data_IF_125978398007
#
_entry.id   IF_125978398007
#
_cell.length_a   1.000
_cell.length_b   1.000
_cell.length_c   1.000
_cell.angle_alpha   90.00
_cell.angle_beta   90.00
_cell.angle_gamma   90.00
#
_symmetry.space_group_name_H-M   'P 1'
#
loop_
_entity.id
_entity.type
_entity.pdbx_description
1 polymer ?
#
# COMPACT_ATOMS: atom_id res chain seq x y z
N UNK A 1 -25.34 59.01 24.84
CA UNK A 1 -24.87 57.69 25.66
C UNK A 1 -24.42 56.55 24.40
N UNK A 2 -22.97 56.11 24.33
CA UNK A 2 -22.56 55.25 23.33
C UNK A 2 -23.14 54.10 23.74
N UNK A 3 -24.05 53.45 22.46
CA UNK A 3 -24.34 51.50 22.88
C UNK A 3 -23.39 50.85 22.49
N UNK A 4 -22.39 50.32 23.15
CA UNK A 4 -21.18 49.50 22.27
C UNK A 4 -21.64 48.52 21.98
N UNK A 5 -21.02 48.43 20.60
CA UNK A 5 -20.78 47.50 19.59
C UNK A 5 -19.98 46.03 20.06
N UNK A 6 -20.81 45.26 20.23
CA UNK A 6 -20.16 43.91 20.62
C UNK A 6 -20.81 42.97 20.11
N UNK A 7 -21.20 42.77 18.42
CA UNK A 7 -20.60 41.47 17.89
C UNK A 7 -19.76 40.90 18.10
N UNK A 8 -19.32 39.74 18.52
CA UNK A 8 -18.68 38.50 18.83
C UNK A 8 -19.10 38.46 17.26
N UNK A 9 -17.99 38.62 16.09
CA UNK A 9 -17.79 37.64 15.12
C UNK A 9 -17.02 36.30 15.86
N UNK A 10 -17.45 35.61 16.32
CA UNK A 10 -16.76 34.45 16.37
C UNK A 10 -16.24 34.09 14.82
N UNK A 11 -14.97 34.43 14.50
CA UNK A 11 -14.01 34.03 13.25
C UNK A 11 -14.14 32.53 13.80
N UNK A 12 -15.08 31.67 12.91
CA UNK A 12 -14.69 30.27 13.11
C UNK A 12 -13.25 30.14 11.56
N UNK A 13 -12.00 30.17 12.22
CA UNK A 13 -11.14 29.66 11.28
C UNK A 13 -10.68 28.06 11.08
N UNK A 14 -11.87 27.93 10.10
CA UNK A 14 -11.99 26.64 9.32
C UNK A 14 -10.39 26.48 8.72
N UNK A 15 -9.47 25.93 9.68
CA UNK A 15 -8.11 25.62 8.85
C UNK A 15 -8.22 24.63 8.13
N UNK A 16 -8.46 25.08 6.72
CA UNK A 16 -8.06 24.06 5.57
C UNK A 16 -6.98 23.58 5.72
N UNK A 17 -6.78 22.79 6.52
CA UNK A 17 -5.73 21.63 6.42
C UNK A 17 -5.12 20.97 5.04
N UNK A 18 -4.32 22.38 3.89
CA UNK A 18 -4.37 21.64 2.41
C UNK A 18 -3.11 21.25 2.66
N UNK A 19 -3.36 19.79 3.09
CA UNK A 19 -2.66 18.79 3.17
C UNK A 19 -1.40 19.02 2.13
N UNK A 20 -0.39 19.73 1.82
CA UNK A 20 0.47 19.94 0.73
C UNK A 20 1.11 18.48 0.67
N UNK A 21 0.14 17.40 -0.28
CA UNK A 21 0.64 16.32 -0.66
C UNK A 21 1.91 16.24 -1.20
N UNK A 22 3.18 15.58 0.09
CA UNK A 22 4.41 15.44 -0.11
C UNK A 22 4.64 14.58 -1.62
N UNK A 23 5.43 14.48 -2.60
CA UNK A 23 5.95 13.90 -3.36
C UNK A 23 5.88 12.28 -2.96
N UNK A 24 5.22 10.92 -3.21
CA UNK A 24 5.22 9.94 -3.03
C UNK A 24 7.05 9.26 -2.54
N UNK A 25 7.59 9.09 -1.74
CA UNK A 25 8.72 8.80 -1.82
C UNK A 25 8.88 7.22 -1.23
N UNK A 26 9.06 6.48 -2.31
CA UNK A 26 9.54 4.89 -2.21
C UNK A 26 10.70 4.70 -1.63
N UNK A 27 12.02 5.17 -1.34
CA UNK A 27 12.53 4.98 -0.61
C UNK A 27 12.88 5.20 0.72
N UNK A 28 11.73 6.21 1.08
CA UNK A 28 11.20 5.97 2.71
C UNK A 28 10.82 4.42 3.20
N UNK A 29 10.31 3.53 2.19
CA UNK A 29 9.29 2.11 2.44
C UNK A 29 10.65 1.38 3.11
N UNK A 30 10.29 0.46 4.19
CA UNK A 30 10.88 -0.47 4.84
C UNK A 30 9.56 -1.46 5.13
N UNK A 31 10.54 -3.01 4.81
CA UNK A 31 9.51 -4.19 5.54
C UNK A 31 9.49 -3.47 7.22
N UNK A 32 8.05 -4.11 7.41
CA UNK A 32 7.80 -3.95 8.88
C UNK A 32 7.00 -3.12 9.10
N UNK A 33 7.23 -2.02 8.54
CA UNK A 33 6.21 -0.46 8.71
C UNK A 33 4.82 -1.06 8.69
N UNK A 34 3.80 -0.13 9.59
CA UNK A 34 2.47 -0.67 9.58
C UNK A 34 1.77 0.72 8.64
N UNK A 35 0.39 0.11 8.23
CA UNK A 35 -0.50 0.45 7.23
C UNK A 35 -0.59 1.84 7.52
N UNK A 36 -0.84 2.96 8.23
CA UNK A 36 -0.58 4.06 8.83
C UNK A 36 0.74 4.68 8.11
N UNK A 37 1.88 4.63 8.47
CA UNK A 37 2.99 4.99 8.26
C UNK A 37 3.32 4.81 6.57
N UNK A 38 2.69 3.70 5.94
CA UNK A 38 2.91 3.37 4.19
C UNK A 38 1.94 4.62 4.07
N UNK A 39 0.97 4.70 4.48
CA UNK A 39 -0.40 6.03 3.83
C UNK A 39 0.19 7.48 3.92
N UNK A 40 0.94 7.37 5.65
CA UNK A 40 1.38 8.78 5.83
C UNK A 40 2.67 9.33 4.82
N UNK A 41 3.58 8.40 3.84
CA UNK A 41 4.35 8.69 3.12
C UNK A 41 3.50 8.65 1.84
N UNK A 42 3.09 7.97 1.45
CA UNK A 42 2.76 7.98 0.20
C UNK A 42 1.43 8.51 -0.14
N UNK A 43 0.59 9.20 0.91
CA UNK A 43 -0.71 9.26 0.61
C UNK A 43 -2.17 8.43 0.99
N UNK A 44 -3.20 8.50 0.49
CA UNK A 44 -3.96 7.80 0.31
C UNK A 44 -4.08 6.70 -0.70
N UNK A 45 -4.53 5.26 -0.49
CA UNK A 45 -4.55 4.23 -1.51
C UNK A 45 -5.63 4.85 -2.47
N UNK A 46 -5.53 4.49 -3.27
CA UNK A 46 -6.24 4.63 -4.67
C UNK A 46 -7.04 3.42 -4.53
N UNK A 47 -6.88 2.29 -4.26
CA UNK A 47 -7.64 0.94 -3.42
C UNK A 47 -7.36 0.46 -2.50
N UNK A 48 -7.97 -0.63 -1.57
CA UNK A 48 -8.05 -1.31 -0.63
C UNK A 48 -8.65 -2.14 -0.71
N UNK A 49 -7.97 -3.53 0.01
CA UNK A 49 -8.75 -4.56 0.16
C UNK A 49 -7.98 -5.45 1.68
N UNK A 50 -9.02 -5.90 2.38
CA UNK A 50 -8.28 -6.73 3.53
C UNK A 50 -9.37 -7.84 3.76
N UNK A 51 -8.40 -9.05 3.71
CA UNK A 51 -8.94 -10.07 4.52
C UNK A 51 -8.27 -10.98 5.04
N UNK A 52 -8.98 -11.57 6.17
CA UNK A 52 -8.39 -12.23 7.38
C UNK A 52 -7.49 -10.96 8.08
N UNK A 53 -6.10 -11.39 8.19
CA UNK A 53 -4.94 -10.96 8.67
C UNK A 53 -4.34 -9.77 7.33
N UNK A 54 -4.79 -9.69 6.09
CA UNK A 54 -3.79 -9.79 5.22
C UNK A 54 -4.80 -8.45 4.94
N UNK A 55 -4.11 -7.47 4.38
CA UNK A 55 -4.67 -5.95 3.61
C UNK A 55 -3.31 -5.94 2.23
N UNK A 56 -3.79 -5.03 1.63
CA UNK A 56 -3.78 -4.92 0.35
C UNK A 56 -4.09 -3.40 0.00
N UNK A 57 -2.63 -2.46 -0.30
CA UNK A 57 -3.21 -1.44 -0.61
C UNK A 57 -2.65 -1.06 -2.26
N UNK A 58 -3.90 -0.69 -2.93
CA UNK A 58 -3.11 -0.22 -4.21
C UNK A 58 -3.26 1.48 -4.34
N UNK A 59 -1.90 1.74 -5.47
CA UNK A 59 -2.14 2.95 -5.75
C UNK A 59 -1.44 2.83 -7.21
N UNK A 60 -2.41 4.01 -7.62
CA UNK A 60 -2.22 3.73 -9.30
C UNK A 60 -1.50 4.84 -9.62
N UNK A 61 -0.40 4.69 -10.02
CA UNK A 61 0.41 6.14 -10.06
C UNK A 61 0.50 6.97 -11.81
N UNK A 62 0.10 6.33 -12.61
CA UNK A 62 -0.20 6.19 -14.13
C UNK A 62 -0.79 4.97 -14.51
N UNK A 63 -1.92 5.56 -15.72
CA UNK A 63 -2.85 4.80 -16.49
C UNK A 63 -2.56 3.15 -16.31
N UNK A 64 -1.49 2.86 -16.21
CA UNK A 64 -0.98 1.43 -16.78
C UNK A 64 0.15 1.09 -15.38
N UNK A 65 0.43 1.68 -14.33
CA UNK A 65 1.38 1.55 -13.46
C UNK A 65 0.98 1.69 -12.02
N UNK A 66 1.18 0.53 -11.10
CA UNK A 66 0.29 -0.12 -10.23
C UNK A 66 1.48 -0.36 -9.20
N UNK A 67 1.20 0.27 -8.13
CA UNK A 67 2.15 0.25 -7.03
C UNK A 67 1.26 -0.60 -5.92
N UNK A 68 1.68 -1.58 -5.41
CA UNK A 68 1.02 -2.29 -4.09
C UNK A 68 1.65 -2.73 -2.98
N UNK A 69 1.30 -2.54 -1.78
CA UNK A 69 1.66 -3.10 -0.74
C UNK A 69 0.75 -3.93 0.28
N UNK A 70 1.45 -5.50 0.29
CA UNK A 70 1.08 -6.31 0.95
C UNK A 70 1.07 -6.12 2.79
N UNK A 71 0.31 -6.30 3.64
CA UNK A 71 0.45 -6.30 4.60
C UNK A 71 -0.20 -7.46 5.48
N UNK A 72 0.35 -8.33 6.48
CA UNK A 72 0.27 -9.42 7.16
C UNK A 72 0.28 -8.52 8.90
N UNK A 73 -1.19 -8.94 9.25
CA UNK A 73 -1.21 -8.75 10.67
C UNK A 73 -0.92 -6.72 11.26
N UNK A 74 -1.32 -6.17 9.80
CA UNK A 74 -0.36 -4.79 10.28
C UNK A 74 0.62 -4.53 10.15
N UNK A 75 1.66 -5.43 9.31
CA UNK A 75 2.97 -5.24 9.11
C UNK A 75 3.05 -5.65 7.78
N UNK A 76 4.14 -4.78 7.41
CA UNK A 76 4.43 -4.64 5.60
C UNK A 76 5.58 -5.98 5.48
N UNK A 77 4.75 -6.49 4.79
CA UNK A 77 5.28 -7.97 3.97
C UNK A 77 6.42 -7.97 2.65
N UNK A 78 5.14 -7.27 1.53
CA UNK A 78 5.60 -7.30 0.44
C UNK A 78 5.36 -5.80 -0.19
N UNK A 79 6.54 -5.12 -0.88
CA UNK A 79 5.20 -4.52 -1.84
C UNK A 79 6.77 -4.26 -3.06
N UNK A 80 5.69 -3.65 -4.14
CA UNK A 80 6.37 -3.56 -5.72
C UNK A 80 5.60 -2.73 -6.77
N UNK A 81 5.97 -3.01 -7.90
CA UNK A 81 5.33 -1.95 -9.20
C UNK A 81 5.36 -3.22 -10.03
N UNK A 82 3.81 -3.02 -10.18
CA UNK A 82 3.18 -3.85 -11.80
C UNK A 82 2.98 -2.75 -12.59
N UNK A 83 3.73 -2.94 -13.85
CA UNK A 83 3.40 -2.04 -15.31
C UNK A 83 2.73 -2.70 -16.16
N UNK A 84 1.45 -2.49 -16.41
CA UNK A 84 0.46 -3.53 -17.15
C UNK A 84 0.35 -3.00 -18.95
N UNK A 85 0.30 -3.77 -19.61
CA UNK A 85 0.08 -3.13 -20.77
C UNK A 85 -0.86 -2.27 -21.37
N UNK A 86 -1.54 -1.25 -22.41
CA UNK A 86 -2.10 -0.27 -22.21
C UNK A 86 -3.78 -1.17 -22.89
N UNK A 87 -4.40 -0.03 -22.62
CA UNK A 87 -5.93 -1.03 -22.74
C UNK A 87 -6.55 -2.55 -21.73
N UNK A 88 -5.56 -2.92 -21.43
CA UNK A 88 -6.05 -3.98 -19.48
C UNK A 88 -6.76 -2.73 -18.79
N UNK A 89 -7.64 -3.48 -17.86
CA UNK A 89 -8.36 -2.32 -16.97
C UNK A 89 -7.68 -3.41 -15.39
N UNK A 90 -7.19 -2.10 -14.87
CA UNK A 90 -6.97 -2.00 -13.85
C UNK A 90 -7.39 -2.96 -12.65
N UNK A 91 -6.94 -4.37 -12.21
CA UNK A 91 -7.91 -5.18 -11.65
C UNK A 91 -8.24 -4.39 -10.26
N UNK A 92 -9.05 -4.70 -9.53
CA UNK A 92 -9.11 -3.75 -8.20
C UNK A 92 -8.33 -4.24 -6.82
N UNK A 93 -8.06 -3.54 -5.95
CA UNK A 93 -7.19 -4.74 -4.70
C UNK A 93 -7.86 -5.92 -4.42
N UNK A 94 -9.87 -5.64 -4.07
CA UNK A 94 -10.06 -7.30 -4.11
C UNK A 94 -9.36 -8.65 -4.53
N UNK A 95 -9.41 -8.26 -5.90
CA UNK A 95 -9.08 -9.10 -7.38
C UNK A 95 -7.39 -9.43 -6.81
N UNK A 96 -7.06 -8.51 -6.75
CA UNK A 96 -5.25 -8.67 -6.61
C UNK A 96 -4.77 -9.30 -4.96
N UNK A 97 -5.85 -9.32 -4.40
CA UNK A 97 -5.63 -9.44 -2.88
C UNK A 97 -5.65 -11.46 -3.13
N UNK A 98 -6.83 -11.91 -3.35
CA UNK A 98 -7.45 -12.97 -4.03
C UNK A 98 -6.42 -13.42 -4.74
N UNK A 99 -5.89 -12.97 -5.90
CA UNK A 99 -4.86 -13.54 -6.41
C UNK A 99 -3.08 -13.77 -5.32
N UNK A 100 -3.61 -12.92 -4.93
CA UNK A 100 -2.19 -12.77 -4.16
C UNK A 100 -2.29 -14.30 -3.06
N UNK A 101 -2.74 -14.22 -2.64
CA UNK A 101 -3.87 -15.42 -1.21
C UNK A 101 -3.69 -16.24 -1.86
N UNK A 102 -4.18 -16.83 -3.25
CA UNK A 102 -3.81 -18.10 -3.99
C UNK A 102 -2.46 -18.64 -3.94
N UNK A 103 -1.61 -17.29 -4.49
CA UNK A 103 0.01 -17.52 -5.31
C UNK A 103 0.62 -18.45 -3.42
N UNK A 104 0.61 -18.14 -2.61
CA UNK A 104 1.10 -18.22 -1.26
C UNK A 104 0.66 -20.30 -0.68
N UNK A 105 -0.45 -20.11 -1.40
CA UNK A 105 -0.89 -22.02 -1.60
C UNK A 105 -0.41 -22.75 -2.20
N UNK A 106 0.62 -21.91 -3.41
CA UNK A 106 0.73 -23.14 -4.73
C UNK A 106 1.73 -23.83 -4.23
N UNK A 107 2.09 -25.04 -4.51
CA UNK A 107 3.43 -26.41 -4.16
C UNK A 107 4.23 -25.45 -4.90
N UNK A 108 5.22 -24.82 -4.70
CA UNK A 108 6.36 -24.51 -4.93
C UNK A 108 6.93 -25.57 -5.67
N UNK A 109 7.09 -25.09 -7.09
CA UNK A 109 7.87 -25.86 -8.35
C UNK A 109 9.16 -26.14 -7.87
N UNK A 110 9.46 -27.41 -7.32
CA UNK A 110 10.81 -27.54 -6.95
C UNK A 110 12.08 -27.84 -8.50
N UNK A 111 11.45 -27.40 -9.95
CA UNK A 111 12.05 -27.51 -10.82
C UNK A 111 12.56 -25.94 -11.71
N UNK A 112 11.87 -25.17 -10.83
CA UNK A 112 12.04 -23.88 -10.81
C UNK A 112 13.21 -23.20 -9.85
N UNK A 113 13.37 -23.84 -8.78
CA UNK A 113 14.39 -23.96 -8.00
C UNK A 113 16.05 -24.34 -7.81
N UNK A 114 16.21 -24.55 -8.54
CA UNK A 114 17.85 -25.25 -9.31
C UNK A 114 18.94 -24.32 -8.15
N UNK A 115 18.91 -24.72 -7.20
CA UNK A 115 20.41 -24.09 -6.32
C UNK A 115 19.71 -23.68 -5.00
N UNK A 116 18.28 -23.53 -4.60
CA UNK A 116 17.97 -23.40 -3.28
C UNK A 116 17.57 -24.48 -2.74
N UNK A 117 17.57 -24.46 -1.40
CA UNK A 117 17.28 -25.62 -0.19
C UNK A 117 16.07 -25.05 0.43
N UNK A 118 14.83 -26.01 0.57
CA UNK A 118 14.00 -25.69 1.65
C UNK A 118 14.22 -26.10 2.94
N UNK A 119 14.33 -25.63 3.81
CA UNK A 119 14.27 -25.36 5.09
C UNK A 119 13.44 -24.99 5.71
N UNK A 120 12.42 -25.50 6.68
CA UNK A 120 11.07 -25.06 7.18
C UNK A 120 9.83 -23.84 7.03
N UNK A 121 9.76 -24.49 5.53
CA UNK A 121 8.87 -23.49 4.59
C UNK A 121 9.57 -22.28 4.39
N UNK A 122 11.11 -22.23 4.72
CA UNK A 122 11.75 -21.01 4.30
C UNK A 122 12.44 -21.45 3.11
N UNK A 123 12.80 -20.77 2.07
CA UNK A 123 13.30 -20.86 0.65
C UNK A 123 14.52 -19.85 0.92
N UNK A 124 15.40 -20.51 0.81
CA UNK A 124 17.06 -19.70 1.17
C UNK A 124 17.84 -20.09 -0.25
N UNK A 125 17.23 -19.20 -1.18
CA UNK A 125 18.14 -19.33 -2.19
C UNK A 125 19.37 -18.22 -1.94
N UNK A 126 20.82 -19.13 -1.70
CA UNK A 126 22.30 -18.97 -1.75
C UNK A 126 22.59 -18.45 -3.24
N UNK A 127 23.36 -17.31 -3.48
CA UNK A 127 23.89 -17.05 -4.38
C UNK A 127 25.27 -18.22 -4.95
N UNK A 128 25.15 -19.12 -5.87
CA UNK A 128 26.41 -19.68 -6.14
C UNK A 128 27.70 -18.66 -6.59
#
# INVERSE_FOLDING_TARGET
>A
MRVIYQACIIMTTLFFIAGCATKPDLNAITIDMNQQQVIELMGPPTDLATQQTTTYLMYTQKPQTLLHFVFLNNQLIEYGQENRQLGHALPSASTQLELWLSEQNKAVNPSAIAGCKMLDQRINCGAE
#
